data_IF_364315368977
#
_entry.id   IF_364315368977
#
_cell.length_a   1.000
_cell.length_b   1.000
_cell.length_c   1.000
_cell.angle_alpha   90.00
_cell.angle_beta   90.00
_cell.angle_gamma   90.00
#
_symmetry.space_group_name_H-M   'P 1'
#
loop_
_entity.id
_entity.type
_entity.pdbx_description
1 polymer ?
#
# COMPACT_ATOMS: atom_id res chain seq x y z
N UNK A 1 2.83 8.43 0.12
CA UNK A 1 2.35 9.13 -1.27
C UNK A 1 3.39 10.55 -1.92
N UNK A 2 4.32 10.07 -1.36
CA UNK A 2 5.83 11.08 -1.72
C UNK A 2 6.75 9.83 -2.99
N UNK A 3 6.34 8.76 -3.11
CA UNK A 3 7.09 8.06 -4.10
C UNK A 3 7.46 8.61 -5.73
N UNK A 4 8.88 8.91 -5.53
CA UNK A 4 9.01 9.76 -7.10
C UNK A 4 9.09 8.74 -8.48
N UNK A 5 9.97 7.35 -8.02
CA UNK A 5 9.67 6.14 -8.51
C UNK A 5 8.56 5.69 -9.10
N UNK A 6 7.73 5.28 -8.36
CA UNK A 6 6.11 5.03 -8.53
C UNK A 6 4.93 6.20 -8.23
N UNK A 7 4.54 6.72 -9.32
CA UNK A 7 3.89 7.81 -7.96
C UNK A 7 2.37 7.14 -7.68
N UNK A 8 1.96 8.26 -6.48
CA UNK A 8 0.41 8.07 -6.17
C UNK A 8 -0.05 7.80 -6.89
N UNK A 9 -0.24 9.03 -8.16
CA UNK A 9 -1.67 8.96 -9.19
C UNK A 9 -1.09 7.64 -10.01
N UNK A 10 0.01 6.69 -10.12
CA UNK A 10 -0.05 5.99 -10.95
C UNK A 10 -0.84 4.73 -9.84
N UNK A 11 -0.56 4.44 -8.49
CA UNK A 11 -0.74 3.35 -7.55
C UNK A 11 -2.52 3.81 -8.31
N UNK A 12 -3.49 4.65 -7.94
CA UNK A 12 -4.62 5.10 -8.40
C UNK A 12 -5.16 4.52 -9.20
N UNK A 13 -4.21 4.91 -10.51
CA UNK A 13 -4.60 4.23 -12.26
C UNK A 13 -4.51 2.87 -11.87
N UNK A 14 -3.59 2.14 -11.29
CA UNK A 14 -3.24 0.48 -11.30
C UNK A 14 -4.51 -0.14 -10.15
N UNK A 15 -5.04 0.47 -9.61
CA UNK A 15 -6.51 0.13 -8.93
C UNK A 15 -7.43 0.42 -9.11
N UNK A 16 -7.47 0.93 -10.00
CA UNK A 16 -8.78 1.81 -11.04
C UNK A 16 -8.92 0.15 -11.70
N UNK A 17 -7.89 -0.12 -12.80
CA UNK A 17 -7.64 -1.20 -13.54
C UNK A 17 -8.07 -2.93 -12.59
N UNK A 18 -7.24 -2.74 -12.09
CA UNK A 18 -7.44 -3.93 -10.85
C UNK A 18 -8.29 -4.18 -10.08
N UNK A 19 -10.02 -4.37 -10.60
CA UNK A 19 -11.02 -3.78 -10.17
C UNK A 19 -11.21 -4.76 -8.45
N UNK A 20 -10.16 -6.15 -8.12
CA UNK A 20 -10.35 -6.88 -7.23
C UNK A 20 -9.06 -6.47 -5.94
N UNK A 21 -8.76 -5.09 -6.36
CA UNK A 21 -7.71 -4.90 -5.75
C UNK A 21 -8.37 -4.06 -4.38
N UNK A 22 -6.95 -3.78 -3.30
CA UNK A 22 -7.03 -3.04 -1.91
C UNK A 22 -5.95 -1.93 -2.47
N UNK A 23 -6.29 -0.45 -2.32
CA UNK A 23 -4.98 0.27 -2.38
C UNK A 23 -4.91 0.99 -0.43
N UNK A 24 -4.18 0.46 -0.27
CA UNK A 24 -2.92 0.05 1.03
C UNK A 24 -1.99 1.81 0.96
N UNK A 25 -2.35 3.30 1.47
CA UNK A 25 -1.72 4.26 1.45
C UNK A 25 -0.70 4.42 2.32
N UNK A 26 0.22 4.62 2.50
CA UNK A 26 1.43 5.01 3.14
C UNK A 26 1.60 6.72 3.06
N UNK A 27 0.62 7.41 4.22
CA UNK A 27 0.93 8.92 3.82
C UNK A 27 1.77 9.92 4.13
N UNK A 28 1.78 10.83 3.43
CA UNK A 28 3.61 11.87 4.25
C UNK A 28 4.59 11.19 4.28
N UNK A 29 4.19 10.09 3.19
CA UNK A 29 6.28 9.40 3.44
C UNK A 29 6.59 9.65 1.97
N UNK A 30 8.05 10.21 2.22
CA UNK A 30 8.65 10.30 0.22
C UNK A 30 10.01 9.09 0.80
N UNK A 31 9.27 7.72 0.09
CA UNK A 31 10.07 6.72 -0.03
C UNK A 31 9.55 5.99 -1.32
N UNK A 32 10.58 4.76 -1.46
CA UNK A 32 9.92 3.61 -2.96
C UNK A 32 9.97 2.77 -1.93
N UNK A 33 9.30 1.35 -2.29
CA UNK A 33 9.62 0.11 -1.45
C UNK A 33 9.56 0.12 -0.27
N UNK A 34 8.06 0.10 0.23
CA UNK A 34 7.73 0.56 1.72
C UNK A 34 8.19 -1.11 2.28
N UNK A 35 7.12 -1.91 1.61
CA UNK A 35 7.33 -3.31 2.16
C UNK A 35 8.60 -4.65 1.68
N UNK A 36 9.04 -4.72 2.56
CA UNK A 36 10.19 -5.72 2.13
C UNK A 36 11.73 -5.01 1.94
N UNK A 37 11.38 -3.50 2.31
CA UNK A 37 12.84 -2.36 2.33
C UNK A 37 13.02 -1.72 3.45
N UNK A 38 12.10 -0.47 3.20
CA UNK A 38 12.03 0.74 3.93
C UNK A 38 11.06 0.52 5.38
N UNK A 39 10.51 -0.06 5.14
CA UNK A 39 9.25 -1.00 6.09
C UNK A 39 8.66 0.39 7.18
N UNK A 40 7.42 -0.41 7.45
CA UNK A 40 6.40 0.67 8.31
C UNK A 40 5.50 -0.57 8.82
N UNK A 41 5.34 -0.42 10.20
CA UNK A 41 4.72 -1.28 10.75
C UNK A 41 3.36 -1.30 10.35
N UNK A 42 2.93 -0.54 10.36
CA UNK A 42 1.47 -0.57 9.85
C UNK A 42 1.52 -1.14 8.46
N UNK A 43 2.04 -1.16 7.94
CA UNK A 43 1.94 -1.40 6.14
C UNK A 43 2.48 -3.35 6.07
N UNK A 44 3.17 -3.32 7.55
CA UNK A 44 3.78 -4.48 6.94
C UNK A 44 2.65 -5.59 7.62
N UNK A 45 2.05 -5.50 8.64
CA UNK A 45 0.74 -5.63 9.40
C UNK A 45 -0.05 -5.94 8.44
N UNK A 46 -0.77 -5.23 7.81
CA UNK A 46 -1.38 -5.08 7.05
C UNK A 46 -1.16 -5.93 5.40
N UNK A 47 0.28 -5.83 5.20
CA UNK A 47 0.73 -7.24 4.19
C UNK A 47 0.57 -8.05 4.27
N UNK A 48 1.42 -8.77 5.70
CA UNK A 48 1.23 -9.91 6.03
C UNK A 48 -0.27 -10.88 6.56
N UNK A 49 -0.93 -9.91 7.19
CA UNK A 49 -2.44 -10.26 7.18
C UNK A 49 -3.01 -10.89 5.91
N UNK A 50 -2.95 -9.88 4.50
CA UNK A 50 -3.49 -10.48 3.57
C UNK A 50 -2.38 -11.81 3.08
N UNK A 51 -1.45 -12.06 3.00
CA UNK A 51 -0.49 -12.81 2.51
C UNK A 51 -0.72 -14.44 3.55
N UNK A 52 -1.35 -14.39 4.77
CA UNK A 52 -0.98 -15.19 5.56
C UNK A 52 -2.85 -15.72 5.32
N UNK A 53 -3.93 -14.77 4.99
CA UNK A 53 -5.43 -15.22 5.26
C UNK A 53 -6.09 -15.49 4.08
N UNK A 54 -5.26 -14.68 2.82
CA UNK A 54 -5.53 -14.19 1.50
C UNK A 54 -6.81 -13.40 1.41
N UNK A 55 -6.81 -13.10 2.27
CA UNK A 55 -8.18 -12.05 3.23
C UNK A 55 -8.07 -10.78 2.75
N UNK A 56 -8.39 -9.97 1.78
CA UNK A 56 -8.45 -8.36 1.58
C UNK A 56 -9.10 -7.31 2.81
N UNK A 57 -8.27 -6.15 2.79
CA UNK A 57 -9.16 -5.68 3.89
C UNK A 57 -10.87 -4.55 3.57
N UNK A 58 -11.66 -4.70 4.16
CA UNK A 58 -12.81 -4.48 3.58
C UNK A 58 -13.15 -3.37 2.79
N UNK A 59 -12.13 -2.09 3.07
CA UNK A 59 -12.13 -0.76 2.51
C UNK A 59 -10.38 -0.48 2.24
N UNK A 60 -9.86 0.44 1.25
CA UNK A 60 -8.54 0.77 1.16
C UNK A 60 -8.38 1.52 2.83
N UNK A 61 -7.49 0.52 2.91
CA UNK A 61 -6.83 1.14 4.29
C UNK A 61 -5.67 2.41 4.15
N UNK A 62 -5.23 2.73 4.96
CA UNK A 62 -4.25 4.28 5.32
C UNK A 62 -3.41 3.92 6.32
N UNK A 63 -1.98 4.43 6.17
CA UNK A 63 -1.13 4.44 7.45
C UNK A 63 -0.32 6.09 7.58
N UNK A 64 0.30 5.77 8.42
CA UNK A 64 0.97 6.82 8.65
C UNK A 64 2.54 6.26 9.14
N UNK A 65 3.54 7.41 8.91
CA UNK A 65 4.50 7.35 8.78
C UNK A 65 5.08 6.41 10.57
#
# INVERSE_FOLDING_TARGET
TGDTATTYEGSKAMHRALSGSRLLTLRATTAHGIYGEYGNACVNTKVNAYLTTGTLPPANPTCHP
#
